data_IF_956870189198
#
_entry.id   IF_956870189198
#
_cell.length_a   1.000
_cell.length_b   1.000
_cell.length_c   1.000
_cell.angle_alpha   90.00
_cell.angle_beta   90.00
_cell.angle_gamma   90.00
#
_symmetry.space_group_name_H-M   'P 1'
#
loop_
_entity.id
_entity.type
_entity.pdbx_description
1 polymer ?
#
# COMPACT_ATOMS: atom_id res chain seq x y z
N UNK A 1 16.85 32.59 -21.43
CA UNK A 1 16.68 32.86 -19.75
C UNK A 1 15.18 32.96 -19.49
N UNK A 2 15.14 32.56 -18.81
CA UNK A 2 13.69 32.14 -17.76
C UNK A 2 13.66 33.29 -16.73
N UNK A 3 12.84 34.12 -17.59
CA UNK A 3 12.61 35.90 -16.52
C UNK A 3 11.74 35.30 -15.22
N UNK A 4 12.17 35.18 -13.85
CA UNK A 4 11.64 34.68 -12.57
C UNK A 4 10.49 35.24 -12.34
N UNK A 5 10.14 34.75 -11.48
CA UNK A 5 8.36 35.66 -10.96
C UNK A 5 8.58 36.88 -10.81
N UNK A 6 9.57 37.77 -10.71
CA UNK A 6 9.65 39.61 -10.80
C UNK A 6 8.79 39.77 -12.04
N UNK A 7 8.68 39.21 -13.16
CA UNK A 7 8.07 39.81 -14.13
C UNK A 7 6.42 39.87 -14.23
N UNK A 8 5.78 39.08 -13.70
CA UNK A 8 4.64 38.89 -13.02
C UNK A 8 3.62 39.79 -12.70
N UNK A 9 2.28 40.27 -13.35
CA UNK A 9 1.36 41.06 -12.61
C UNK A 9 1.15 40.58 -11.26
N UNK A 10 1.08 41.63 -10.54
CA UNK A 10 0.30 41.18 -8.83
C UNK A 10 -0.82 40.59 -8.93
N UNK A 11 -1.95 40.46 -9.69
CA UNK A 11 -2.44 39.59 -9.13
C UNK A 11 -2.52 38.01 -9.96
N UNK A 12 -1.75 37.47 -10.32
CA UNK A 12 -1.14 36.49 -11.23
C UNK A 12 0.35 36.05 -9.67
N UNK A 13 1.20 37.01 -9.29
CA UNK A 13 1.69 36.55 -8.08
C UNK A 13 0.66 36.28 -6.91
N UNK A 14 -0.26 36.54 -6.59
CA UNK A 14 -1.20 36.25 -5.15
C UNK A 14 -1.73 35.26 -5.42
N UNK A 15 -2.10 34.78 -6.69
CA UNK A 15 -2.93 33.44 -7.48
C UNK A 15 -1.45 32.29 -7.29
N UNK A 16 -0.29 32.84 -7.40
CA UNK A 16 0.76 31.32 -7.46
C UNK A 16 1.05 31.72 -5.99
N UNK A 17 1.15 32.37 -5.25
CA UNK A 17 1.69 32.18 -3.66
C UNK A 17 0.46 31.60 -3.23
N UNK A 18 -1.08 31.69 -3.39
CA UNK A 18 -1.76 30.59 -3.12
C UNK A 18 -2.10 29.29 -3.70
N UNK A 19 -1.10 29.01 -4.65
CA UNK A 19 -1.00 27.78 -5.52
C UNK A 19 0.13 27.23 -4.49
N UNK A 20 1.15 27.54 -3.87
CA UNK A 20 1.99 27.30 -3.27
C UNK A 20 1.31 27.12 -2.19
N UNK A 21 0.52 28.00 -1.26
CA UNK A 21 -0.18 27.10 -0.01
C UNK A 21 -0.88 25.74 -0.36
N UNK A 22 -1.72 26.10 -1.17
CA UNK A 22 -2.65 24.98 -1.41
C UNK A 22 -2.03 23.74 -1.93
N UNK A 23 -0.68 23.44 -2.57
CA UNK A 23 0.20 22.37 -3.27
C UNK A 23 0.98 22.41 -2.44
N UNK A 24 1.20 22.57 -1.33
CA UNK A 24 2.62 22.81 0.02
C UNK A 24 2.39 21.32 0.45
N UNK A 25 1.68 20.76 0.44
CA UNK A 25 1.46 19.26 0.84
C UNK A 25 1.99 18.40 0.01
N UNK A 26 2.16 18.71 -1.38
CA UNK A 26 2.51 18.20 -2.72
C UNK A 26 3.80 17.90 -2.50
N UNK A 27 4.56 19.00 -2.35
CA UNK A 27 5.81 19.98 -2.33
C UNK A 27 6.57 19.33 -0.78
N UNK A 28 6.08 18.51 -0.07
CA UNK A 28 7.12 18.55 1.13
C UNK A 28 7.66 17.15 0.62
N UNK A 29 8.96 17.54 0.65
CA UNK A 29 10.38 16.29 0.10
C UNK A 29 10.15 15.31 1.45
N UNK A 30 10.29 14.36 1.59
CA UNK A 30 10.55 13.19 2.26
C UNK A 30 11.70 13.36 2.92
N UNK A 31 11.47 14.03 4.07
CA UNK A 31 13.18 13.65 5.06
C UNK A 31 12.96 12.15 5.58
N UNK A 32 14.04 11.37 5.40
CA UNK A 32 13.73 10.02 6.31
C UNK A 32 13.26 10.18 7.33
N UNK A 33 13.01 9.13 7.78
CA UNK A 33 12.12 8.91 9.34
C UNK A 33 12.12 7.31 9.64
N UNK A 34 12.85 6.52 10.68
CA UNK A 34 13.57 5.66 10.76
C UNK A 34 12.16 4.93 11.45
N UNK A 35 12.19 3.37 12.08
CA UNK A 35 11.25 2.86 12.81
C UNK A 35 10.89 3.18 13.76
N UNK A 36 9.73 3.40 14.43
CA UNK A 36 9.54 2.97 15.60
C UNK A 36 7.31 2.33 15.29
N UNK A 37 7.40 0.95 16.33
CA UNK A 37 6.48 0.03 16.36
C UNK A 37 5.29 0.45 17.28
N UNK A 38 4.35 0.99 17.08
CA UNK A 38 3.41 1.14 18.38
C UNK A 38 1.62 0.83 17.24
N UNK A 39 1.02 -0.12 18.66
CA UNK A 39 -0.24 -0.82 18.02
C UNK A 39 -1.09 0.37 18.34
N UNK A 40 -2.15 0.29 17.65
CA UNK A 40 -3.72 0.43 17.88
C UNK A 40 -4.48 -0.10 16.74
N UNK A 41 -6.28 -0.26 17.64
CA UNK A 41 -7.03 -1.14 16.45
C UNK A 41 -8.03 0.38 15.79
N UNK A 42 -7.75 -0.10 14.59
CA UNK A 42 -8.81 1.24 13.50
C UNK A 42 -8.83 0.81 12.51
N UNK A 43 -9.24 0.84 11.55
CA UNK A 43 -9.45 0.57 10.51
C UNK A 43 -8.03 0.77 9.35
N UNK A 44 -7.90 0.08 8.94
CA UNK A 44 -6.59 0.13 8.51
C UNK A 44 -6.17 0.30 7.06
N UNK A 45 -6.89 1.20 6.56
CA UNK A 45 -6.90 2.11 5.10
C UNK A 45 -5.23 1.57 5.22
N UNK A 46 -4.62 0.81 4.47
CA UNK A 46 -3.47 0.06 4.74
C UNK A 46 -2.81 1.44 3.58
N UNK A 47 -2.48 2.47 4.52
CA UNK A 47 -1.23 3.02 3.99
C UNK A 47 0.01 2.53 3.56
N UNK A 48 0.14 2.08 2.42
CA UNK A 48 1.13 1.55 1.38
C UNK A 48 2.27 2.38 2.09
N UNK A 49 3.23 1.86 2.75
CA UNK A 49 4.56 2.62 2.99
C UNK A 49 4.79 2.27 1.73
N UNK A 50 6.02 3.29 0.97
CA UNK A 50 5.92 3.19 -0.16
C UNK A 50 6.93 2.37 -0.65
N UNK A 51 7.01 1.15 -1.17
CA UNK A 51 7.13 -0.11 -1.55
C UNK A 51 7.88 0.76 -2.30
N UNK A 52 9.42 -0.35 -2.66
CA UNK A 52 10.74 -0.05 -3.21
C UNK A 52 10.28 -0.62 -4.67
N UNK A 53 10.84 0.13 -5.85
CA UNK A 53 10.69 -0.10 -6.95
C UNK A 53 11.50 -1.88 -7.43
N UNK A 54 12.35 -1.98 -6.77
CA UNK A 54 13.42 -3.39 -6.46
C UNK A 54 12.18 -4.37 -5.71
N UNK A 55 11.71 -4.37 -5.13
CA UNK A 55 10.44 -5.10 -4.28
C UNK A 55 9.18 -5.28 -5.48
N UNK A 56 8.84 -4.73 -5.78
CA UNK A 56 7.84 -4.40 -7.09
C UNK A 56 8.07 -5.48 -8.31
N UNK A 57 9.11 -5.03 -8.27
CA UNK A 57 9.99 -6.15 -9.32
C UNK A 57 10.18 -7.45 -9.24
N UNK A 58 10.30 -7.99 -8.12
CA UNK A 58 10.60 -9.56 -7.68
C UNK A 58 9.34 -9.90 -7.36
N UNK A 59 7.89 -9.02 -7.12
CA UNK A 59 6.63 -9.11 -7.57
C UNK A 59 5.70 -10.05 -8.80
N UNK A 60 7.01 -9.64 -10.04
CA UNK A 60 6.80 -10.17 -11.29
C UNK A 60 7.45 -11.55 -11.27
N UNK A 61 8.66 -11.34 -11.27
CA UNK A 61 8.81 -12.79 -11.02
C UNK A 61 8.69 -14.05 -10.49
N UNK A 62 7.69 -14.21 -9.21
CA UNK A 62 7.11 -15.05 -8.98
C UNK A 62 5.68 -14.93 -8.12
N UNK A 63 4.80 -15.96 -8.40
CA UNK A 63 3.35 -15.21 -7.62
C UNK A 63 3.56 -15.30 -5.87
N UNK A 64 4.82 -16.25 -5.31
CA UNK A 64 4.93 -16.46 -3.99
C UNK A 64 5.77 -14.94 -3.57
N UNK A 65 6.54 -14.47 -4.29
CA UNK A 65 6.97 -12.99 -4.23
C UNK A 65 5.87 -12.12 -3.73
N UNK A 66 5.20 -12.08 -4.70
CA UNK A 66 3.64 -11.38 -4.66
C UNK A 66 2.93 -11.47 -3.25
N UNK A 67 2.58 -12.70 -2.98
CA UNK A 67 1.79 -12.67 -2.28
C UNK A 67 2.55 -12.97 -0.73
N UNK A 68 3.86 -13.36 -0.48
CA UNK A 68 4.33 -13.22 0.72
C UNK A 68 4.67 -11.68 1.38
N UNK A 69 4.46 -10.80 0.07
CA UNK A 69 4.49 -9.71 0.87
C UNK A 69 3.34 -8.43 0.88
N UNK A 70 2.96 -8.19 2.28
CA UNK A 70 1.60 -7.43 2.67
C UNK A 70 1.18 -6.58 1.55
N UNK A 71 2.30 -5.83 1.45
CA UNK A 71 1.62 -4.57 0.09
C UNK A 71 1.13 -5.77 -1.17
N UNK A 72 1.73 -6.66 -1.64
CA UNK A 72 1.80 -7.72 -3.04
C UNK A 72 0.35 -8.24 -2.90
N UNK A 73 0.18 -8.87 -1.55
CA UNK A 73 -0.65 -9.56 -1.40
C UNK A 73 -2.26 -8.67 -1.35
N UNK A 74 -2.03 -7.53 -0.81
CA UNK A 74 -3.16 -6.77 -0.85
C UNK A 74 -4.03 -6.21 -2.82
N UNK A 75 -2.66 -5.51 -3.00
CA UNK A 75 -2.72 -5.72 -4.93
C UNK A 75 -3.62 -6.39 -5.51
N UNK A 76 -2.80 -7.64 -5.12
CA UNK A 76 -3.30 -9.14 -6.15
C UNK A 76 -4.45 -9.38 -5.53
N UNK A 77 -4.96 -9.23 -3.88
CA UNK A 77 -6.25 -9.24 -3.75
C UNK A 77 -7.70 -8.15 -4.55
N UNK A 78 -6.74 -7.05 -4.55
CA UNK A 78 -7.64 -6.05 -5.46
C UNK A 78 -7.97 -6.59 -7.26
N UNK A 79 -6.76 -6.51 -7.60
CA UNK A 79 -7.13 -7.45 -8.98
C UNK A 79 -7.89 -8.54 -8.94
N UNK A 80 -7.74 -9.29 -7.98
CA UNK A 80 -8.74 -11.01 -8.51
C UNK A 80 -10.76 -10.38 -8.10
N UNK A 81 -10.57 -9.10 -6.98
CA UNK A 81 -12.19 -8.96 -6.74
C UNK A 81 -12.12 -8.00 -8.12
N UNK A 82 -11.30 -7.48 -8.98
CA UNK A 82 -11.90 -6.62 -10.21
C UNK A 82 -12.27 -7.70 -11.21
N UNK A 83 -11.76 -8.86 -11.18
CA UNK A 83 -11.87 -9.93 -11.81
C UNK A 83 -12.94 -10.81 -11.42
N UNK A 84 -13.66 -10.44 -10.49
CA UNK A 84 -14.78 -11.53 -9.49
C UNK A 84 -14.09 -13.03 -8.97
N UNK A 85 -12.96 -13.30 -9.05
CA UNK A 85 -12.11 -14.24 -9.00
C UNK A 85 -11.18 -14.27 -6.98
N UNK A 86 -11.37 -13.38 -6.64
CA UNK A 86 -11.16 -13.00 -5.06
C UNK A 86 -11.23 -14.26 -4.07
N UNK A 87 -12.09 -15.58 -4.18
CA UNK A 87 -11.75 -16.41 -3.76
C UNK A 87 -10.70 -17.34 -4.06
N UNK A 88 -9.57 -17.63 -4.97
CA UNK A 88 -8.84 -18.30 -4.78
C UNK A 88 -7.52 -17.88 -4.20
N UNK A 89 -7.52 -16.72 -4.09
CA UNK A 89 -6.77 -15.88 -2.82
C UNK A 89 -6.67 -16.23 -1.23
N UNK A 90 -8.14 -15.93 -1.27
CA UNK A 90 -8.93 -16.13 0.15
C UNK A 90 -9.12 -17.97 0.76
N UNK A 91 -9.48 -18.89 -0.83
CA UNK A 91 -8.87 -20.29 -0.11
C UNK A 91 -7.57 -20.72 0.37
N UNK A 92 -6.36 -19.59 -0.73
CA UNK A 92 -4.93 -20.12 -0.31
C UNK A 92 -4.63 -19.50 1.25
N UNK A 93 -5.34 -18.40 1.25
CA UNK A 93 -5.08 -17.85 2.76
C UNK A 93 -5.27 -18.71 3.58
N UNK A 94 -7.09 -19.13 3.78
CA UNK A 94 -7.14 -20.08 4.87
C UNK A 94 -6.76 -21.53 4.74
N UNK A 95 -5.93 -22.04 3.31
CA UNK A 95 -5.35 -22.88 3.80
C UNK A 95 -3.62 -22.67 4.30
N UNK A 96 -3.05 -21.72 4.30
CA UNK A 96 -2.10 -21.35 5.13
C UNK A 96 -2.45 -21.13 6.52
N UNK A 97 -3.42 -20.64 7.06
CA UNK A 97 -3.71 -20.84 8.12
C UNK A 97 -3.93 -21.90 9.03
N UNK A 98 -4.86 -22.51 8.21
CA UNK A 98 -4.35 -24.16 8.39
C UNK A 98 -4.09 -24.83 8.81
N UNK A 99 -2.38 -24.80 7.90
CA UNK A 99 -0.95 -25.50 7.84
C UNK A 99 -0.63 -24.77 8.94
N UNK A 100 -1.04 -23.78 9.79
CA UNK A 100 -0.68 -23.48 11.31
C UNK A 100 -1.17 -24.05 11.99
N UNK A 101 -2.28 -24.32 12.62
CA UNK A 101 -2.87 -25.10 13.42
C UNK A 101 -2.25 -26.02 13.87
N UNK A 102 -1.67 -26.30 15.36
CA UNK A 102 -1.14 -27.19 16.31
C UNK A 102 -2.33 -27.93 16.61
N UNK A 103 -3.10 -27.67 17.48
CA UNK A 103 -4.53 -28.16 18.26
C UNK A 103 -5.39 -29.17 17.39
N UNK A 104 -5.33 -30.35 17.41
CA UNK A 104 -6.19 -31.51 17.04
C UNK A 104 -7.82 -30.83 17.07
N UNK A 105 -8.02 -30.57 18.10
CA UNK A 105 -9.12 -30.13 18.31
C UNK A 105 -9.81 -28.95 17.18
N UNK A 106 -8.96 -28.29 17.06
CA UNK A 106 -9.19 -26.83 16.01
C UNK A 106 -8.96 -27.73 14.78
N UNK A 107 -8.14 -28.48 14.42
CA UNK A 107 -8.23 -28.73 12.83
C UNK A 107 -9.31 -29.28 12.07
N UNK A 108 -10.33 -30.64 13.19
CA UNK A 108 -11.20 -30.86 12.39
C UNK A 108 -12.07 -29.63 12.03
N UNK A 109 -12.42 -29.12 12.75
CA UNK A 109 -13.80 -28.19 12.61
C UNK A 109 -13.16 -27.21 11.25
N UNK A 110 -12.01 -26.61 11.10
CA UNK A 110 -11.40 -25.57 10.23
C UNK A 110 -11.29 -26.23 8.75
N UNK A 111 -10.87 -27.68 8.86
CA UNK A 111 -11.01 -28.76 7.68
C UNK A 111 -12.33 -28.66 7.02
N UNK A 112 -13.81 -28.73 7.69
CA UNK A 112 -14.78 -28.96 6.94
C UNK A 112 -15.40 -27.55 6.27
N UNK A 113 -14.57 -26.33 6.61
CA UNK A 113 -14.98 -25.31 5.62
C UNK A 113 -13.74 -24.73 4.85
#
# INVERSE_FOLDING_TARGET
MCKGLAGLPASCLRSAKDMKHRLGFLLQKSDSCEHNSSHNKKDKVVICQRVSQEEVKKWAESLENLISHECGLAAFKAFLKSEYSEENIDFWISCEEYKKIKSPSKLSPKAKY
#
